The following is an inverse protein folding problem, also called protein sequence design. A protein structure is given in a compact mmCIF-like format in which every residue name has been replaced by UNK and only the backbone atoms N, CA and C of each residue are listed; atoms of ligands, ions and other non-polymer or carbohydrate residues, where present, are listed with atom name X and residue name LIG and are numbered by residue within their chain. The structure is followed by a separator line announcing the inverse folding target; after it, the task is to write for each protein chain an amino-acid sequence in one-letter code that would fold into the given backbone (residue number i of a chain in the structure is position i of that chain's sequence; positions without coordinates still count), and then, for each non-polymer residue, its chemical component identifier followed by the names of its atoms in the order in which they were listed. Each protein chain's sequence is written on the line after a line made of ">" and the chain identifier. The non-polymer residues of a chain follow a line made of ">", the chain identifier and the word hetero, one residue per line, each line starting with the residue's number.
data_IF_919893552712
#
_entry.id   IF_919893552712
#
_cell.length_a   1.000
_cell.length_b   1.000
_cell.length_c   1.000
_cell.angle_alpha   90.00
_cell.angle_beta   90.00
_cell.angle_gamma   90.00
#
_symmetry.space_group_name_H-M   'P 1'
#
loop_
_entity.id
_entity.type
_entity.pdbx_description
1 polymer ?
#
# COMPACT_ATOMS: atom_id res chain seq x y z
N UNK A 1 -24.04 -19.62 3.84
CA UNK A 1 -24.46 -18.68 4.41
C UNK A 1 -24.29 -17.61 3.48
N UNK A 2 -24.85 -16.85 2.24
CA UNK A 2 -24.94 -15.76 1.17
C UNK A 2 -24.48 -14.72 2.05
N UNK A 3 -23.48 -13.71 1.34
CA UNK A 3 -22.59 -12.99 1.89
C UNK A 3 -22.75 -11.62 0.82
N UNK A 4 -22.59 -10.35 0.80
CA UNK A 4 -22.73 -9.28 -0.08
C UNK A 4 -21.22 -8.81 0.89
N UNK A 5 -20.33 -8.80 -0.60
CA UNK A 5 -19.15 -7.93 -0.07
C UNK A 5 -19.09 -7.00 -0.97
N UNK A 6 -18.69 -5.64 -0.20
CA UNK A 6 -18.52 -3.99 -1.09
C UNK A 6 -16.96 -3.64 -0.91
N UNK A 7 -16.20 -3.82 -2.52
CA UNK A 7 -15.00 -2.95 -2.38
C UNK A 7 -15.25 -1.48 -2.76
N UNK A 8 -14.57 0.26 -1.85
CA UNK A 8 -15.13 1.12 -2.36
C UNK A 8 -13.66 1.43 -2.95
N UNK A 9 -13.55 1.69 -4.17
CA UNK A 9 -12.40 1.67 -4.67
C UNK A 9 -12.34 3.70 -4.91
N UNK A 10 -11.33 4.22 -4.97
CA UNK A 10 -11.02 5.97 -5.68
C UNK A 10 -11.88 6.44 -7.06
N UNK A 11 -12.05 5.38 -7.86
CA UNK A 11 -12.78 5.36 -9.07
C UNK A 11 -14.12 4.45 -9.25
N UNK A 12 -14.06 3.12 -8.86
CA UNK A 12 -15.35 2.30 -8.91
C UNK A 12 -15.01 2.18 -7.33
N UNK A 13 -16.27 1.09 -7.09
CA UNK A 13 -16.80 0.46 -6.49
C UNK A 13 -17.19 -1.32 -7.32
N UNK A 14 -17.08 -2.04 -6.47
CA UNK A 14 -17.09 -3.32 -6.76
C UNK A 14 -18.37 -4.33 -5.83
N UNK A 15 -19.32 -4.87 -6.58
CA UNK A 15 -20.24 -5.38 -5.18
C UNK A 15 -20.30 -7.07 -5.93
N UNK A 16 -20.13 -7.74 -4.85
CA UNK A 16 -19.72 -9.30 -4.69
C UNK A 16 -20.86 -9.68 -4.34
N UNK A 17 -21.45 -11.11 -4.56
CA UNK A 17 -22.20 -11.95 -3.90
C UNK A 17 -21.80 -13.20 -4.23
N UNK A 18 -21.19 -13.99 -3.03
CA UNK A 18 -20.66 -14.86 -2.44
C UNK A 18 -21.64 -15.65 -2.01
N UNK A 19 -21.56 -16.71 -2.33
CA UNK A 19 -22.60 -17.88 -2.26
C UNK A 19 -22.21 -19.27 -1.77
N UNK A 20 -22.83 -20.18 -1.28
CA UNK A 20 -21.71 -21.12 -0.38
C UNK A 20 -21.73 -22.35 -1.58
N UNK A 21 -22.53 -22.17 -3.28
CA UNK A 21 -22.71 -23.17 -3.95
C UNK A 21 -22.45 -23.04 -5.24
N UNK A 22 -22.03 -21.41 -5.73
CA UNK A 22 -22.06 -20.77 -7.10
C UNK A 22 -20.98 -19.85 -7.14
N UNK A 23 -19.70 -19.97 -6.54
CA UNK A 23 -18.91 -18.97 -6.45
C UNK A 23 -19.14 -17.75 -6.08
N UNK A 24 -18.26 -16.54 -6.90
CA UNK A 24 -18.86 -15.20 -6.67
C UNK A 24 -18.71 -14.62 -7.89
N UNK A 25 -20.03 -13.68 -7.92
CA UNK A 25 -20.56 -12.85 -8.99
C UNK A 25 -20.08 -11.59 -8.55
N UNK A 26 -19.38 -10.82 -9.37
CA UNK A 26 -18.87 -8.90 -9.15
C UNK A 26 -19.47 -8.22 -10.25
N UNK A 27 -20.01 -7.54 -9.88
CA UNK A 27 -20.05 -6.40 -10.64
C UNK A 27 -19.80 -5.14 -10.20
N UNK A 28 -19.01 -4.29 -11.05
CA UNK A 28 -18.20 -3.10 -10.94
C UNK A 28 -18.51 -2.15 -11.54
N UNK A 29 -18.68 -0.88 -10.99
CA UNK A 29 -19.67 0.65 -10.97
C UNK A 29 -18.51 1.62 -11.16
N UNK A 30 -18.58 2.48 -11.75
CA UNK A 30 -17.77 3.76 -11.86
C UNK A 30 -18.71 4.88 -11.19
N UNK A 31 -17.81 5.32 -10.04
CA UNK A 31 -18.50 6.43 -8.67
C UNK A 31 -18.86 7.28 -9.46
N UNK A 32 -20.07 8.15 -8.89
CA UNK A 32 -20.65 9.33 -9.60
C UNK A 32 -20.00 10.13 -8.28
N UNK A 33 -19.05 11.20 -8.75
CA UNK A 33 -18.44 11.52 -7.31
C UNK A 33 -19.07 13.35 -7.03
N UNK A 34 -20.35 12.97 -7.67
CA UNK A 34 -21.32 14.45 -7.32
C UNK A 34 -22.25 13.74 -6.18
N UNK A 35 -22.16 12.90 -5.42
CA UNK A 35 -23.16 12.38 -4.65
C UNK A 35 -22.20 11.58 -3.36
N UNK A 36 -22.88 11.50 -2.56
CA UNK A 36 -21.88 10.43 -1.31
C UNK A 36 -22.06 9.07 -1.83
N UNK A 37 -20.60 8.28 -1.12
CA UNK A 37 -21.01 6.75 -1.48
C UNK A 37 -22.08 5.86 -1.49
N UNK A 38 -22.61 6.47 -0.47
CA UNK A 38 -24.00 5.52 0.01
C UNK A 38 -25.23 6.34 -0.78
N UNK A 39 -25.44 7.29 -1.25
CA UNK A 39 -26.40 7.13 -2.27
C UNK A 39 -26.14 7.02 -3.90
N UNK A 40 -24.82 7.00 -4.39
CA UNK A 40 -24.14 6.40 -4.85
C UNK A 40 -24.65 4.34 -5.08
N UNK A 41 -23.95 3.90 -3.99
CA UNK A 41 -24.50 2.42 -4.59
C UNK A 41 -25.96 2.38 -4.48
N UNK A 42 -26.76 2.94 -3.45
CA UNK A 42 -28.42 2.77 -3.69
C UNK A 42 -29.11 2.92 -4.74
N UNK A 43 -27.93 3.92 -5.50
CA UNK A 43 -28.75 4.07 -6.89
C UNK A 43 -28.49 3.01 -7.70
N UNK A 44 -27.15 2.52 -7.74
CA UNK A 44 -27.14 1.18 -8.62
C UNK A 44 -27.00 0.01 -8.23
N UNK A 45 -27.49 -0.28 -7.04
CA UNK A 45 -27.19 -1.79 -6.50
C UNK A 45 -28.36 -1.58 -5.88
N UNK A 46 -29.54 -0.99 -5.68
CA UNK A 46 -30.61 -1.53 -4.76
C UNK A 46 -30.62 -2.49 -4.66
N UNK A 47 -31.71 -3.23 -5.52
CA UNK A 47 -31.88 -4.62 -5.72
C UNK A 47 -30.79 -5.90 -5.55
N UNK A 48 -29.82 -5.48 -5.17
CA UNK A 48 -28.74 -6.34 -4.55
C UNK A 48 -29.18 -5.99 -3.20
N UNK A 49 -28.90 -4.69 -2.79
CA UNK A 49 -28.52 -4.08 -1.24
C UNK A 49 -30.01 -4.75 -0.52
N UNK A 50 -31.11 -5.12 -0.92
CA UNK A 50 -31.88 -5.13 -0.11
C UNK A 50 -31.88 -6.67 -0.42
N UNK A 51 -31.40 -7.70 -0.47
CA UNK A 51 -31.54 -8.97 0.09
C UNK A 51 -30.66 -9.87 0.62
N UNK A 52 -29.82 -8.64 0.92
CA UNK A 52 -28.73 -9.69 2.51
C UNK A 52 -28.96 -8.49 3.63
N UNK A 53 -28.87 -9.18 4.99
CA UNK A 53 -29.10 -8.41 6.39
C UNK A 53 -27.67 -7.60 6.70
N UNK A 54 -27.42 -6.66 7.14
CA UNK A 54 -26.78 -6.34 8.38
C UNK A 54 -24.99 -6.69 8.11
N UNK A 55 -25.49 -7.59 8.77
CA UNK A 55 -24.85 -9.09 9.45
C UNK A 55 -24.34 -9.54 8.63
N UNK A 56 -24.89 -9.53 7.42
CA UNK A 56 -24.08 -10.37 6.01
C UNK A 56 -23.28 -9.60 5.14
N UNK A 57 -23.47 -8.42 5.48
CA UNK A 57 -22.95 -7.52 4.26
C UNK A 57 -21.57 -6.87 4.83
N UNK A 58 -20.50 -6.78 3.86
CA UNK A 58 -19.23 -6.90 4.72
C UNK A 58 -18.49 -5.58 3.29
N UNK A 59 -17.83 -4.24 3.98
CA UNK A 59 -17.40 -3.28 3.39
C UNK A 59 -16.15 -3.22 3.56
N UNK A 60 -15.36 -2.98 2.33
CA UNK A 60 -14.21 -2.71 2.82
C UNK A 60 -14.47 -1.28 1.64
N UNK A 61 -12.78 -0.40 1.59
CA UNK A 61 -13.19 0.98 1.30
C UNK A 61 -11.09 1.25 1.22
N UNK A 62 -10.83 1.79 -0.06
CA UNK A 62 -9.41 2.59 -0.52
C UNK A 62 -9.64 3.91 -1.14
N UNK A 63 -10.97 4.44 -0.86
CA UNK A 63 -11.08 5.38 -1.52
C UNK A 63 -10.70 6.78 -0.67
N UNK A 64 -9.99 6.54 0.79
CA UNK A 64 -9.65 7.51 1.49
C UNK A 64 -8.19 7.86 1.77
N UNK A 65 -6.99 7.50 0.85
CA UNK A 65 -5.50 8.31 0.95
C UNK A 65 -5.29 7.74 2.65
N UNK A 66 -4.26 7.06 2.81
CA UNK A 66 -3.67 6.83 4.29
C UNK A 66 -2.92 7.91 5.03
N UNK A 67 -2.87 7.82 6.08
CA UNK A 67 -2.50 9.08 7.06
C UNK A 67 -0.83 9.45 6.75
N UNK A 68 -1.01 11.02 6.67
CA UNK A 68 -0.17 11.56 5.96
C UNK A 68 1.13 11.73 7.55
N UNK A 69 2.62 11.29 6.76
CA UNK A 69 3.41 10.65 8.48
C UNK A 69 4.69 11.21 7.88
N UNK A 70 5.38 11.82 8.80
CA UNK A 70 6.69 11.97 8.74
C UNK A 70 7.56 11.22 9.71
N UNK A 71 8.33 10.72 9.15
CA UNK A 71 9.45 9.63 9.80
C UNK A 71 10.56 10.03 10.33
N UNK A 72 11.21 10.26 11.58
CA UNK A 72 12.42 10.57 12.14
C UNK A 72 13.27 9.62 12.54
N UNK A 73 14.31 8.96 11.82
CA UNK A 73 15.27 7.89 12.30
C UNK A 73 16.64 8.03 12.54
N UNK A 74 17.37 7.53 13.36
CA UNK A 74 18.63 7.47 14.14
C UNK A 74 19.53 7.13 13.16
N UNK A 75 19.22 6.02 12.12
CA UNK A 75 20.36 5.89 11.54
C UNK A 75 19.50 5.50 10.13
N UNK A 76 19.91 5.66 8.59
CA UNK A 76 19.30 5.31 7.50
C UNK A 76 19.46 3.73 7.10
N UNK A 77 20.06 2.98 8.03
CA UNK A 77 20.51 1.52 7.02
C UNK A 77 19.85 0.66 7.85
N UNK A 78 19.16 0.77 9.65
CA UNK A 78 18.49 0.39 10.09
C UNK A 78 16.83 0.89 10.78
N UNK A 79 17.19 1.76 11.99
CA UNK A 79 16.24 2.33 12.26
C UNK A 79 14.89 2.96 11.87
N UNK A 80 15.37 3.85 10.76
CA UNK A 80 14.97 4.55 9.73
C UNK A 80 14.47 3.40 8.67
N UNK A 81 14.79 2.56 8.11
CA UNK A 81 14.44 1.42 7.27
C UNK A 81 13.13 0.46 7.66
N UNK A 82 13.41 0.11 8.80
CA UNK A 82 12.61 -0.28 9.77
C UNK A 82 11.16 0.12 9.64
N UNK A 83 11.24 1.52 10.59
CA UNK A 83 10.06 2.19 10.74
C UNK A 83 9.51 2.12 9.43
N UNK A 84 10.00 2.85 8.52
CA UNK A 84 9.45 2.90 7.08
C UNK A 84 8.68 1.63 6.76
N UNK A 85 9.30 0.99 6.74
CA UNK A 85 9.05 -0.53 6.29
C UNK A 85 7.51 -1.24 7.15
N UNK A 86 7.65 -0.76 8.39
CA UNK A 86 6.40 -1.37 9.34
C UNK A 86 5.23 -0.23 8.70
N UNK A 87 5.50 0.85 8.63
CA UNK A 87 4.60 1.95 8.56
C UNK A 87 3.82 1.59 6.92
N UNK A 88 4.66 1.38 6.18
CA UNK A 88 3.88 1.05 4.82
C UNK A 88 3.28 -0.13 5.05
N UNK A 89 3.52 -1.03 5.65
CA UNK A 89 2.19 -2.29 6.05
C UNK A 89 1.34 -1.96 6.73
N UNK A 90 1.49 -1.23 7.09
CA UNK A 90 0.47 -0.46 8.18
C UNK A 90 -0.42 0.64 7.42
N UNK A 91 -0.53 0.71 6.05
CA UNK A 91 -1.27 1.58 5.37
C UNK A 91 -0.96 2.89 5.07
N UNK A 92 -0.10 3.60 5.69
CA UNK A 92 0.76 4.85 6.30
C UNK A 92 0.94 5.08 4.90
N UNK A 93 0.69 6.83 4.65
CA UNK A 93 1.18 7.66 3.78
C UNK A 93 2.40 8.24 4.19
N UNK A 94 3.58 7.80 3.87
CA UNK A 94 5.12 8.42 4.33
C UNK A 94 5.46 9.48 3.18
N UNK A 95 5.19 10.87 3.58
CA UNK A 95 5.72 11.94 2.66
C UNK A 95 7.17 12.67 3.03
N UNK A 96 7.21 11.97 4.33
CA UNK A 96 8.90 12.73 4.52
C UNK A 96 9.81 11.85 5.36
N UNK A 97 11.07 11.26 5.13
CA UNK A 97 11.94 10.98 6.18
C UNK A 97 12.60 11.81 6.42
N UNK A 98 13.38 11.81 7.68
CA UNK A 98 14.40 12.71 8.09
C UNK A 98 15.76 12.15 9.14
N UNK A 99 17.35 11.92 8.55
CA UNK A 99 17.78 11.24 9.23
C UNK A 99 18.12 12.22 11.04
N UNK A 100 17.95 11.37 11.63
CA UNK A 100 18.34 12.39 13.22
C UNK A 100 20.09 12.86 12.64
N UNK A 101 20.96 12.54 12.38
CA UNK A 101 21.95 13.34 12.38
C UNK A 101 22.25 14.79 11.44
N UNK A 102 20.76 14.87 10.88
CA UNK A 102 20.70 16.09 9.52
C UNK A 102 19.41 16.70 9.88
N UNK A 103 18.94 16.59 11.17
CA UNK A 103 17.87 16.85 11.92
C UNK A 103 17.60 18.42 11.54
N UNK A 104 18.81 19.33 12.15
CA UNK A 104 19.16 21.14 11.80
C UNK A 104 19.65 21.47 10.72
N UNK A 105 19.56 20.59 9.61
CA UNK A 105 19.61 21.14 8.33
C UNK A 105 18.11 20.85 7.33
N UNK A 106 17.22 20.26 7.76
CA UNK A 106 16.41 20.27 7.58
C UNK A 106 15.39 21.25 7.71
N UNK A 107 14.06 20.99 6.90
CA UNK A 107 13.01 22.02 7.19
C UNK A 107 11.95 21.69 6.92
N UNK A 108 11.11 22.08 8.20
CA UNK A 108 10.04 21.48 8.76
C UNK A 108 9.08 21.06 8.09
N UNK A 109 7.97 20.36 7.56
CA UNK A 109 7.02 19.97 6.91
C UNK A 109 5.88 21.25 7.02
N UNK A 110 5.29 22.25 5.96
CA UNK A 110 4.45 23.14 6.04
C UNK A 110 3.05 22.80 6.54
N UNK A 111 2.61 21.08 6.28
CA UNK A 111 1.52 21.07 5.86
C UNK A 111 1.31 19.88 7.26
N UNK A 112 0.13 20.04 7.47
CA UNK A 112 -0.39 19.29 8.62
C UNK A 112 -0.10 17.58 8.51
N UNK A 113 1.03 16.78 9.39
CA UNK A 113 1.03 15.93 9.77
C UNK A 113 -0.05 14.89 10.47
N UNK A 114 -0.54 13.98 9.62
CA UNK A 114 -1.22 13.11 10.66
C UNK A 114 -0.63 12.13 11.58
N UNK A 115 0.43 11.65 11.10
CA UNK A 115 1.65 11.11 12.39
C UNK A 115 2.99 11.63 12.48
N UNK A 116 3.61 11.54 13.52
CA UNK A 116 4.81 11.67 13.46
C UNK A 116 5.57 10.82 14.24
N UNK A 117 6.78 9.65 13.31
CA UNK A 117 6.94 8.48 14.00
C UNK A 117 8.68 9.17 14.00
N UNK A 118 8.93 8.95 15.33
CA UNK A 118 10.34 9.16 16.25
C UNK A 118 11.42 7.48 16.49
N UNK A 119 11.90 6.78 16.28
CA UNK A 119 12.40 5.87 16.03
C UNK A 119 14.01 5.67 15.94
N UNK A 120 14.57 5.14 16.88
CA UNK A 120 15.90 4.81 17.35
C UNK A 120 16.80 4.64 18.35
N UNK A 121 17.73 3.93 18.32
CA UNK A 121 18.13 3.86 20.01
C UNK A 121 17.87 1.87 19.95
N UNK A 122 18.79 1.89 21.20
CA UNK A 122 18.54 0.30 21.64
C UNK A 122 18.59 0.85 23.33
N UNK A 123 18.10 -0.21 23.92
CA UNK A 123 17.70 0.45 25.35
C UNK A 123 19.00 -0.06 26.48
N UNK A 124 19.60 -0.82 26.13
CA UNK A 124 21.07 -0.36 26.87
C UNK A 124 21.80 0.22 26.43
N UNK A 125 21.73 1.29 25.75
CA UNK A 125 22.90 2.29 25.39
C UNK A 125 21.77 3.61 25.72
N UNK A 126 22.61 4.93 26.01
CA UNK A 126 22.51 6.17 26.93
C UNK A 126 21.57 6.97 25.44
N UNK A 127 20.73 7.78 25.97
CA UNK A 127 19.81 8.54 25.56
C UNK A 127 20.27 9.02 23.78
N UNK A 128 19.95 8.89 23.03
CA UNK A 128 20.60 8.81 21.46
C UNK A 128 19.49 10.21 20.79
N UNK A 129 18.72 10.56 21.69
CA UNK A 129 17.91 11.86 20.92
C UNK A 129 18.42 12.99 22.58
N UNK A 130 18.14 14.29 21.57
CA UNK A 130 18.90 15.49 22.83
C UNK A 130 17.35 16.35 22.30
N UNK A 131 17.74 18.08 22.26
CA UNK A 131 17.02 19.19 22.15
C UNK A 131 17.06 19.58 21.18
N UNK A 132 18.09 19.15 19.95
CA UNK A 132 17.65 19.43 18.71
C UNK A 132 16.21 18.75 17.89
N UNK A 133 16.01 17.64 18.97
CA UNK A 133 14.84 16.79 18.16
C UNK A 133 13.60 17.93 18.68
N UNK A 134 13.08 18.03 19.77
CA UNK A 134 12.27 18.96 20.35
C UNK A 134 12.28 20.44 19.51
N UNK A 135 13.84 21.42 18.83
CA UNK A 135 13.60 22.00 18.11
C UNK A 135 12.97 22.38 16.68
N UNK A 136 13.18 20.94 16.00
CA UNK A 136 12.55 20.00 14.81
C UNK A 136 11.85 20.35 15.14
N UNK A 137 10.94 19.04 15.99
CA UNK A 137 9.46 18.86 16.16
C UNK A 137 8.50 20.41 16.31
N UNK A 138 9.50 21.18 17.31
CA UNK A 138 8.91 22.65 17.83
C UNK A 138 8.04 23.29 16.06
N UNK A 139 8.29 23.08 15.11
CA UNK A 139 8.33 23.48 13.94
C UNK A 139 7.34 23.12 13.27
N UNK A 140 7.09 21.74 13.86
CA UNK A 140 5.86 20.72 12.73
C UNK A 140 4.47 20.39 13.50
N UNK A 141 3.77 20.88 12.69
CA UNK A 141 2.23 20.43 12.64
C UNK A 141 1.73 19.31 12.69
N UNK A 142 1.33 18.71 13.95
CA UNK A 142 0.63 17.09 13.82
C UNK A 142 -0.15 17.04 14.92
N UNK A 143 -0.91 15.82 14.20
CA UNK A 143 -2.21 15.16 15.03
C UNK A 143 -1.59 14.11 16.07
N UNK A 144 -0.86 13.16 15.73
CA UNK A 144 -0.50 12.30 16.38
C UNK A 144 1.25 12.07 16.39
N UNK A 145 1.94 11.70 17.17
CA UNK A 145 3.51 11.64 17.55
C UNK A 145 3.36 10.19 18.42
N UNK A 146 4.34 9.60 17.88
CA UNK A 146 4.82 7.88 18.44
C UNK A 146 6.45 8.02 18.40
N UNK A 147 7.09 7.52 19.90
CA UNK A 147 7.81 7.35 19.65
C UNK A 147 8.20 5.82 19.80
N UNK A 148 8.96 5.29 19.39
CA UNK A 148 9.77 3.52 19.41
C UNK A 148 10.60 3.05 19.42
N UNK A 149 11.44 3.86 20.20
CA UNK A 149 12.96 3.78 20.32
C UNK A 149 13.52 3.56 21.58
N UNK A 150 14.95 3.44 22.02
CA UNK A 150 15.26 3.38 23.47
C UNK A 150 14.62 4.05 24.33
N UNK A 151 13.91 3.14 25.67
CA UNK A 151 13.55 3.75 26.78
C UNK A 151 14.73 4.93 27.56
N UNK A 152 15.63 4.53 27.29
CA UNK A 152 16.10 5.87 27.85
C UNK A 152 15.67 7.35 27.53
N UNK A 153 14.98 7.36 26.35
CA UNK A 153 14.44 8.68 25.65
C UNK A 153 13.21 9.22 26.45
N UNK A 154 12.05 8.02 27.23
CA UNK A 154 10.88 8.34 27.45
C UNK A 154 10.50 9.70 28.46
N UNK A 155 11.25 9.07 29.50
CA UNK A 155 11.10 10.66 30.51
C UNK A 155 11.35 11.58 29.87
N UNK A 156 12.27 12.06 28.96
CA UNK A 156 13.42 13.37 28.51
C UNK A 156 12.00 13.49 26.95
N UNK A 157 11.50 12.69 26.57
CA UNK A 157 10.58 13.06 25.87
C UNK A 157 8.99 13.40 26.21
N UNK A 158 8.54 12.43 27.25
CA UNK A 158 7.39 12.57 27.32
C UNK A 158 7.04 14.10 28.39
N UNK A 159 8.29 14.61 29.01
CA UNK A 159 8.16 15.90 29.89
C UNK A 159 8.58 17.20 28.28
N UNK A 160 8.55 16.99 27.39
CA UNK A 160 9.04 17.90 26.60
C UNK A 160 8.08 18.17 25.27
N UNK A 161 7.44 16.66 24.86
CA UNK A 161 6.47 16.75 23.85
C UNK A 161 5.02 16.68 24.16
N UNK A 162 4.58 17.40 23.97
CA UNK A 162 2.55 17.26 23.86
C UNK A 162 2.12 15.93 23.41
N UNK A 163 1.64 15.13 24.37
CA UNK A 163 0.57 13.85 24.12
C UNK A 163 1.93 13.26 23.20
N UNK A 164 3.08 13.17 23.34
CA UNK A 164 3.47 11.62 22.58
C UNK A 164 3.27 10.60 22.99
N UNK A 165 3.44 9.44 22.38
CA UNK A 165 2.86 8.18 23.04
C UNK A 165 4.10 7.26 22.47
N UNK A 166 4.97 6.75 23.92
CA UNK A 166 6.15 6.07 23.85
C UNK A 166 5.35 4.81 24.10
N UNK A 167 6.06 3.69 22.73
CA UNK A 167 6.15 2.15 22.73
C UNK A 167 6.87 1.44 22.79
N UNK A 168 7.20 0.29 22.81
CA UNK A 168 8.17 -0.69 23.18
C UNK A 168 9.01 -0.81 21.77
N UNK A 169 10.41 -0.57 22.10
CA UNK A 169 11.63 0.18 21.08
C UNK A 169 11.52 -1.09 20.28
N UNK A 170 11.12 -0.80 18.68
CA UNK A 170 11.21 -1.94 17.72
C UNK A 170 12.44 -2.51 17.36
N UNK A 171 13.32 -2.44 17.75
CA UNK A 171 14.77 -2.40 17.64
C UNK A 171 15.39 -3.33 19.36
N UNK A 172 15.46 -4.30 19.34
CA UNK A 172 15.71 -5.06 20.78
C UNK A 172 16.81 -5.00 20.78
N UNK A 173 17.90 -5.10 22.41
CA UNK A 173 18.97 -4.89 22.14
C UNK A 173 19.87 -5.88 21.76
N UNK A 174 19.37 -7.08 21.16
CA UNK A 174 20.05 -8.21 20.39
C UNK A 174 19.75 -7.95 18.68
N UNK A 175 19.31 -6.74 18.53
CA UNK A 175 19.05 -6.16 17.30
C UNK A 175 18.18 -6.87 15.99
N UNK A 176 17.39 -7.38 17.03
CA UNK A 176 15.93 -8.40 16.18
C UNK A 176 15.14 -6.80 15.85
N UNK A 177 14.16 -7.26 15.34
CA UNK A 177 12.94 -6.38 15.15
C UNK A 177 11.91 -6.38 15.54
N UNK A 178 11.11 -5.89 16.55
CA UNK A 178 10.16 -5.83 17.10
C UNK A 178 9.19 -4.73 16.97
N UNK A 179 7.95 -5.42 15.89
CA UNK A 179 7.76 -4.80 14.87
C UNK A 179 5.55 -4.45 15.24
N UNK A 180 5.39 -5.54 16.13
CA UNK A 180 3.69 -5.32 17.09
C UNK A 180 3.12 -4.29 17.55
N UNK A 181 4.14 -3.26 18.18
CA UNK A 181 3.58 -2.34 18.83
C UNK A 181 3.10 -1.48 17.93
N UNK A 182 4.17 -0.84 17.20
CA UNK A 182 4.07 -0.02 16.31
C UNK A 182 3.15 -0.34 15.27
N UNK A 183 3.06 -1.74 14.35
CA UNK A 183 2.22 -1.87 13.45
C UNK A 183 0.64 -1.70 13.55
N UNK A 184 0.43 -2.25 15.38
CA UNK A 184 -0.81 -1.96 16.10
C UNK A 184 -1.24 -0.92 16.33
N UNK A 185 -0.43 -0.04 16.71
CA UNK A 185 -0.92 1.63 16.82
C UNK A 185 -1.07 2.02 15.75
N UNK A 186 -0.58 2.24 14.32
CA UNK A 186 -0.41 2.49 13.28
C UNK A 186 -1.65 2.10 12.46
N UNK A 187 -2.04 0.63 12.57
CA UNK A 187 -3.04 0.17 12.46
C UNK A 187 -4.55 0.66 12.79
N UNK A 188 -4.16 1.11 14.31
CA UNK A 188 -5.60 1.77 15.10
C UNK A 188 -5.80 2.69 14.96
N UNK A 189 -5.16 3.66 14.38
CA UNK A 189 -4.80 5.00 14.12
C UNK A 189 -5.42 5.11 12.38
N UNK A 190 -5.22 4.14 11.79
CA UNK A 190 -5.65 4.50 10.07
C UNK A 190 -7.15 3.59 10.22
N UNK A 191 -7.67 2.85 11.01
CA UNK A 191 -8.58 2.51 11.30
C UNK A 191 -9.45 3.43 11.74
N UNK A 192 -9.12 4.29 12.95
CA UNK A 192 -10.10 5.60 13.56
C UNK A 192 -9.74 6.68 12.11
N UNK A 193 -8.91 7.15 11.40
CA UNK A 193 -9.23 7.74 10.45
C UNK A 193 -10.12 7.64 9.17
N UNK A 194 -10.17 6.39 9.16
CA UNK A 194 -11.32 5.82 8.39
C UNK A 194 -12.55 5.68 8.93
N UNK A 195 -12.85 5.57 10.03
CA UNK A 195 -13.99 5.82 10.69
C UNK A 195 -14.84 7.33 11.42
N UNK A 196 -13.63 8.06 11.57
CA UNK A 196 -13.48 9.84 11.09
C UNK A 196 -14.07 9.79 10.01
N UNK A 197 -14.39 9.31 8.70
CA UNK A 197 -14.97 10.57 7.25
C UNK A 197 -16.02 10.11 7.57
N UNK A 198 -16.96 11.03 7.55
CA UNK A 198 -18.22 11.17 7.26
C UNK A 198 -19.16 10.12 6.59
N UNK A 199 -18.71 9.83 5.35
CA UNK A 199 -18.95 9.60 3.66
C UNK A 199 -18.84 7.83 4.47
N UNK A 200 -17.62 7.53 5.14
CA UNK A 200 -17.54 5.65 5.30
C UNK A 200 -18.49 5.73 6.60
N UNK A 201 -19.25 6.53 7.64
CA UNK A 201 -19.78 6.59 8.83
C UNK A 201 -21.35 6.61 7.85
N UNK A 202 -21.86 7.03 7.01
CA UNK A 202 -22.56 6.47 6.70
C UNK A 202 -22.93 5.06 5.97
N UNK A 203 -22.13 4.42 5.24
CA UNK A 203 -21.62 2.68 5.34
C UNK A 203 -22.35 2.25 6.19
N UNK A 204 -22.55 2.12 7.48
CA UNK A 204 -22.54 1.85 8.73
C UNK A 204 -24.14 1.66 8.88
N UNK A 205 -24.98 2.44 7.59
CA UNK A 205 -26.17 2.22 7.52
C UNK A 205 -26.30 0.64 6.90
N UNK A 206 -25.61 -0.08 6.21
CA UNK A 206 -25.50 -0.79 4.95
C UNK A 206 -25.06 -2.20 6.27
N UNK A 207 -23.79 -2.31 7.02
CA UNK A 207 -23.33 -3.23 7.43
C UNK A 207 -23.37 -2.98 9.33
N UNK A 208 -22.78 -4.02 10.15
CA UNK A 208 -23.01 -4.01 11.36
C UNK A 208 -21.24 -4.73 11.44
N UNK A 209 -20.77 -4.89 10.21
CA UNK A 209 -19.22 -5.32 10.49
C UNK A 209 -18.31 -3.86 10.64
N UNK A 210 -16.89 -4.58 10.89
CA UNK A 210 -15.83 -2.97 10.99
C UNK A 210 -15.49 -3.06 9.52
N UNK A 211 -15.49 -1.80 8.84
CA UNK A 211 -14.82 -1.74 7.87
C UNK A 211 -13.64 -1.74 7.73
N UNK A 212 -12.86 -1.91 6.45
CA UNK A 212 -11.45 -2.33 6.30
C UNK A 212 -10.98 -1.48 5.22
N UNK A 213 -10.37 -1.42 4.69
CA UNK A 213 -9.44 -0.49 4.18
C UNK A 213 -9.02 -1.88 3.21
N UNK A 214 -9.20 -1.47 1.63
CA UNK A 214 -8.78 -2.93 0.53
C UNK A 214 -7.70 -3.54 0.61
N UNK A 215 -6.68 -2.81 0.89
CA UNK A 215 -5.17 -3.06 0.59
C UNK A 215 -5.08 -4.12 2.16
N UNK A 216 -5.61 -3.89 3.10
CA UNK A 216 -5.69 -5.15 4.38
C UNK A 216 -6.29 -5.89 3.59
N UNK A 217 -7.43 -6.04 3.64
CA UNK A 217 -8.46 -6.81 3.06
C UNK A 217 -7.36 -7.99 1.82
N UNK A 218 -6.94 -7.25 0.86
CA UNK A 218 -6.20 -7.73 -0.23
C UNK A 218 -5.13 -8.83 0.66
N UNK A 219 -4.14 -7.90 1.66
CA UNK A 219 -2.73 -8.81 2.41
C UNK A 219 -3.61 -10.07 2.94
N UNK A 220 -5.19 -9.84 3.29
CA UNK A 220 -5.43 -11.16 4.44
C UNK A 220 -6.09 -12.48 3.54
N UNK A 221 -6.05 -12.09 2.18
CA UNK A 221 -6.18 -12.91 0.74
C UNK A 221 -5.09 -13.79 1.06
N UNK A 222 -3.99 -13.51 0.83
CA UNK A 222 -2.90 -14.13 0.42
C UNK A 222 -2.56 -15.62 0.86
N UNK A 223 -2.68 -15.67 2.25
CA UNK A 223 -2.52 -17.35 2.43
C UNK A 223 -3.35 -17.81 2.36
N UNK A 224 -4.42 -17.55 2.01
CA UNK A 224 -5.95 -18.63 1.23
C UNK A 224 -5.93 -18.14 -0.14
N UNK A 225 -5.18 -18.03 -0.88
CA UNK A 225 -5.01 -17.67 -2.49
C UNK A 225 -4.77 -19.00 -3.03
N UNK A 226 -4.20 -19.97 -2.26
CA UNK A 226 -3.64 -21.29 -3.37
C UNK A 226 -5.41 -22.31 -2.96
N UNK A 227 -6.24 -21.91 -2.29
CA UNK A 227 -7.30 -22.58 -2.16
C UNK A 227 -8.35 -22.07 -3.58
N UNK A 228 -8.34 -21.02 -4.25
CA UNK A 228 -8.98 -20.82 -5.18
C UNK A 228 -8.53 -20.31 -6.50
N UNK A 229 -6.69 -20.30 -6.54
CA UNK A 229 -6.02 -19.87 -7.69
C UNK A 229 -5.11 -20.96 -7.70
N UNK A 230 -4.70 -21.65 -8.94
CA UNK A 230 -2.98 -22.10 -9.22
C UNK A 230 -2.10 -21.23 -9.14
N UNK A 231 -1.60 -21.15 -7.87
CA UNK A 231 -0.04 -20.13 -7.95
C UNK A 231 0.87 -20.79 -7.02
N UNK A 232 2.11 -21.41 -7.61
CA UNK A 232 3.59 -21.97 -6.72
C UNK A 232 3.98 -20.16 -6.29
N UNK A 233 4.48 -20.44 -4.59
CA UNK A 233 5.16 -19.77 -4.29
C UNK A 233 7.01 -19.95 -4.37
N UNK A 234 7.46 -18.34 -4.11
CA UNK A 234 6.70 -17.53 -3.84
C UNK A 234 6.22 -16.42 -4.79
N UNK A 235 5.07 -15.84 -4.86
CA UNK A 235 4.27 -14.90 -5.62
C UNK A 235 4.15 -13.99 -4.80
N UNK A 236 4.02 -12.82 -5.69
CA UNK A 236 3.77 -11.44 -5.63
C UNK A 236 2.49 -11.17 -5.96
N UNK A 237 1.45 -10.11 -5.62
CA UNK A 237 0.12 -9.26 -5.64
C UNK A 237 0.65 -8.16 -5.91
N UNK A 238 0.56 -7.15 -7.98
CA UNK A 238 0.38 -6.02 -7.52
C UNK A 238 -1.10 -5.61 -8.14
N UNK A 239 -1.52 -4.87 -6.94
CA UNK A 239 -2.81 -3.99 -7.42
C UNK A 239 -2.65 -2.91 -7.73
N UNK A 240 -3.62 -2.42 -9.01
CA UNK A 240 -2.88 -0.73 -9.73
C UNK A 240 -4.29 -0.85 -9.47
N UNK A 241 -4.90 0.23 -8.96
CA UNK A 241 -5.84 1.19 -8.92
C UNK A 241 -5.67 2.25 -9.16
N UNK A 242 -7.29 3.29 -9.64
CA UNK A 242 -6.74 4.58 -10.18
C UNK A 242 -6.11 5.84 -9.85
N UNK A 243 -5.44 5.81 -8.03
CA UNK A 243 -4.72 6.94 -7.45
C UNK A 243 -3.54 6.08 -6.88
N UNK A 244 -3.25 4.45 -6.39
CA UNK A 244 -2.24 4.22 -5.75
C UNK A 244 -2.19 2.60 -6.34
N UNK A 245 -0.91 1.83 -6.47
CA UNK A 245 -0.41 0.88 -6.94
C UNK A 245 -0.17 0.32 -5.70
N UNK A 246 -0.24 -0.86 -5.34
CA UNK A 246 0.36 -1.51 -3.99
C UNK A 246 0.67 -3.05 -4.39
N UNK A 247 1.95 -3.53 -3.85
CA UNK A 247 2.87 -4.82 -3.73
C UNK A 247 2.26 -5.29 -2.86
N UNK A 248 1.95 -6.40 -2.37
CA UNK A 248 1.83 -7.56 -1.14
C UNK A 248 2.22 -8.38 -1.95
N UNK A 249 3.41 -9.14 -0.90
CA UNK A 249 4.07 -10.34 -0.94
C UNK A 249 4.68 -10.99 0.00
N UNK A 250 5.21 -11.68 -0.09
CA UNK A 250 5.73 -13.13 1.10
C UNK A 250 7.21 -12.08 1.46
N UNK A 251 7.50 -12.29 2.90
CA UNK A 251 8.52 -11.64 3.60
C UNK A 251 9.47 -12.53 3.19
N UNK A 252 9.39 -13.74 2.47
CA UNK A 252 10.40 -14.76 1.81
C UNK A 252 11.19 -14.35 1.00
N UNK A 253 10.88 -13.17 0.10
CA UNK A 253 11.38 -12.35 -1.05
C UNK A 253 12.03 -11.19 -0.62
N UNK A 254 12.20 -10.43 0.60
CA UNK A 254 12.83 -9.86 0.85
C UNK A 254 14.47 -9.73 0.93
N UNK A 255 15.29 -9.04 0.27
CA UNK A 255 16.35 -8.62 0.66
C UNK A 255 16.97 -8.46 2.24
N UNK A 256 18.05 -8.87 2.84
CA UNK A 256 18.00 -8.85 4.27
C UNK A 256 16.96 -8.97 5.31
N UNK A 257 16.16 -9.71 5.39
CA UNK A 257 14.64 -9.96 5.85
C UNK A 257 15.15 -10.71 7.31
N UNK A 258 15.60 -9.42 8.27
CA UNK A 258 15.19 -9.35 9.55
C UNK A 258 14.33 -9.68 10.31
N UNK A 259 13.05 -9.40 9.66
CA UNK A 259 11.96 -9.99 9.82
C UNK A 259 11.38 -10.98 9.84
N UNK A 260 11.79 -11.85 11.40
CA UNK A 260 11.86 -13.16 10.90
C UNK A 260 10.60 -14.47 11.13
N UNK A 261 9.36 -13.71 10.62
CA UNK A 261 8.45 -14.72 10.43
C UNK A 261 7.64 -14.82 9.17
N UNK A 262 7.42 -15.86 8.97
CA UNK A 262 6.18 -15.54 7.85
C UNK A 262 5.10 -14.96 7.75
N UNK A 263 5.00 -14.35 6.59
CA UNK A 263 3.75 -13.42 6.29
C UNK A 263 3.89 -12.38 5.49
N UNK A 264 2.81 -11.74 4.92
CA UNK A 264 2.57 -11.04 3.61
C UNK A 264 2.61 -9.72 4.22
N UNK A 265 3.60 -8.62 3.98
CA UNK A 265 3.63 -7.51 3.98
C UNK A 265 3.38 -6.73 2.54
N UNK A 266 2.91 -5.48 2.36
CA UNK A 266 2.55 -4.65 1.61
C UNK A 266 3.53 -3.12 1.38
N UNK A 267 3.71 -2.90 0.37
CA UNK A 267 3.78 -1.33 -0.50
C UNK A 267 2.87 -0.61 -0.71
N UNK A 268 3.10 0.30 -1.21
CA UNK A 268 2.12 1.43 -1.37
C UNK A 268 2.79 2.40 -2.58
N UNK A 269 2.01 2.59 -3.30
CA UNK A 269 3.05 3.83 -4.36
C UNK A 269 1.76 4.46 -4.52
N UNK A 270 1.70 5.93 -4.51
CA UNK A 270 0.48 6.80 -4.12
C UNK A 270 0.73 7.53 -5.15
N UNK A 271 1.97 7.77 -6.27
CA UNK A 271 2.40 8.43 -7.42
C UNK A 271 2.09 7.11 -8.93
N UNK A 272 1.78 6.20 -8.57
CA UNK A 272 1.54 5.18 -9.75
C UNK A 272 -0.01 4.76 -9.99
N UNK A 273 -0.34 5.21 -9.54
CA UNK A 273 -2.25 5.41 -9.90
C UNK A 273 -2.49 5.43 -11.28
N UNK A 274 -3.44 5.26 -12.56
CA UNK A 274 -3.49 5.22 -13.70
C UNK A 274 -4.38 6.14 -13.86
N UNK A 275 -5.65 6.24 -13.03
CA UNK A 275 -6.58 7.85 -13.18
C UNK A 275 -6.14 9.00 -12.45
N UNK A 276 -6.23 8.48 -11.03
CA UNK A 276 -6.15 10.19 -10.30
C UNK A 276 -4.36 10.32 -10.26
N UNK A 277 -3.54 9.65 -10.29
CA UNK A 277 -2.49 10.06 -10.30
C UNK A 277 -1.70 9.80 -11.64
N UNK A 278 -2.35 9.95 -12.58
CA UNK A 278 -1.98 9.87 -13.88
C UNK A 278 -0.72 10.93 -14.53
N UNK A 279 -0.68 12.25 -14.02
CA UNK A 279 0.56 13.34 -13.94
C UNK A 279 1.67 12.84 -13.02
N UNK A 280 1.36 12.64 -12.00
CA UNK A 280 2.65 11.90 -11.52
C UNK A 280 3.21 10.40 -12.21
N UNK A 281 2.52 9.60 -12.54
CA UNK A 281 3.37 8.26 -13.12
C UNK A 281 3.94 8.91 -14.64
N UNK A 282 3.23 9.76 -15.52
CA UNK A 282 3.88 10.08 -16.67
C UNK A 282 5.23 10.62 -16.21
N UNK A 283 5.52 11.65 -15.02
CA UNK A 283 6.51 12.65 -14.60
C UNK A 283 6.91 11.51 -14.14
N UNK A 284 7.25 10.60 -13.20
CA UNK A 284 7.90 9.37 -12.65
C UNK A 284 8.36 8.58 -14.29
N UNK A 285 7.51 8.01 -15.04
CA UNK A 285 7.90 7.37 -16.43
C UNK A 285 8.94 8.58 -16.96
N UNK A 286 8.62 9.45 -17.42
CA UNK A 286 9.71 10.39 -18.13
C UNK A 286 11.19 10.65 -17.23
N UNK A 287 11.24 10.34 -15.99
CA UNK A 287 12.23 9.94 -15.01
C UNK A 287 13.11 9.16 -15.21
N UNK A 288 12.48 7.61 -15.73
CA UNK A 288 13.38 6.53 -15.26
C UNK A 288 13.85 6.25 -17.00
N UNK A 289 15.68 5.91 -16.79
CA UNK A 289 16.22 5.76 -17.77
C UNK A 289 15.88 4.77 -18.79
N UNK A 290 14.91 4.06 -18.37
CA UNK A 290 14.45 2.81 -19.25
C UNK A 290 12.97 2.90 -19.82
N UNK A 291 12.34 3.54 -19.42
CA UNK A 291 11.02 4.26 -19.97
C UNK A 291 10.93 4.25 -21.54
N UNK A 292 12.18 4.93 -21.86
CA UNK A 292 12.10 5.46 -23.58
C UNK A 292 12.31 3.56 -24.21
N UNK A 293 13.17 3.18 -23.82
CA UNK A 293 13.81 1.86 -24.24
C UNK A 293 12.27 0.26 -24.50
N UNK A 294 11.85 0.80 -23.67
CA UNK A 294 10.41 0.34 -22.68
C UNK A 294 9.06 0.82 -24.45
N UNK A 295 8.96 2.35 -24.47
CA UNK A 295 8.46 2.49 -25.22
C UNK A 295 8.50 2.08 -26.73
N UNK A 296 9.74 2.24 -27.20
CA UNK A 296 9.73 1.83 -28.43
C UNK A 296 10.04 0.36 -28.17
N UNK A 297 9.68 -0.57 -27.28
CA UNK A 297 9.75 -2.34 -27.41
C UNK A 297 7.95 -2.41 -27.53
N UNK A 298 7.28 -1.25 -26.79
CA UNK A 298 5.95 -1.77 -27.37
C UNK A 298 5.72 -0.68 -28.52
N UNK A 299 6.59 -0.60 -29.46
CA UNK A 299 6.21 0.60 -30.53
C UNK A 299 5.15 1.55 -30.89
N UNK A 300 5.19 2.11 -29.68
CA UNK A 300 4.49 3.84 -29.47
C UNK A 300 5.56 4.54 -29.12
N UNK A 301 5.60 5.86 -29.27
CA UNK A 301 5.99 7.17 -29.17
C UNK A 301 5.96 7.73 -28.06
N UNK A 302 6.87 8.50 -27.54
CA UNK A 302 6.91 9.19 -25.92
C UNK A 302 5.60 10.06 -26.06
N UNK A 303 5.07 10.80 -27.45
CA UNK A 303 3.70 11.52 -27.61
C UNK A 303 2.60 10.51 -26.70
N UNK A 304 2.38 9.32 -27.01
CA UNK A 304 1.28 8.77 -26.13
C UNK A 304 1.25 8.94 -24.61
N UNK A 305 2.57 9.42 -23.98
CA UNK A 305 2.22 9.86 -23.00
C UNK A 305 1.32 11.17 -22.78
N UNK A 306 1.27 12.22 -23.06
CA UNK A 306 0.06 12.96 -23.70
C UNK A 306 -0.86 13.06 -23.55
N UNK A 307 -1.12 11.92 -24.29
CA UNK A 307 -2.62 11.47 -25.33
C UNK A 307 -3.61 11.25 -23.75
N UNK A 308 -4.89 11.11 -24.10
CA UNK A 308 -6.04 10.77 -23.55
C UNK A 308 -6.72 9.76 -24.19
N UNK A 309 -6.08 8.85 -24.92
CA UNK A 309 -6.60 7.57 -26.00
C UNK A 309 -7.12 6.11 -25.09
N UNK A 310 -7.72 5.29 -25.23
CA UNK A 310 -7.62 4.08 -24.58
C UNK A 310 -6.27 3.20 -24.96
N UNK A 311 -5.67 3.46 -25.64
CA UNK A 311 -4.27 2.98 -26.17
C UNK A 311 -3.44 3.83 -24.98
N UNK A 312 -3.37 5.15 -25.06
CA UNK A 312 -2.19 5.73 -23.81
C UNK A 312 -2.76 5.03 -22.92
N UNK A 313 -3.73 4.98 -22.32
CA UNK A 313 -4.09 4.48 -20.79
C UNK A 313 -3.66 2.88 -20.81
N UNK A 314 -3.63 2.29 -22.19
CA UNK A 314 -3.22 0.68 -22.21
C UNK A 314 -1.79 1.12 -21.99
N UNK A 315 -1.18 2.00 -22.29
CA UNK A 315 0.27 2.22 -22.13
C UNK A 315 0.96 2.35 -20.73
N UNK A 316 0.07 3.50 -20.23
CA UNK A 316 0.18 3.95 -18.78
C UNK A 316 -0.28 2.63 -17.84
N UNK A 317 -0.94 1.83 -17.73
CA UNK A 317 -1.02 0.32 -17.02
C UNK A 317 0.28 -0.51 -16.94
N UNK A 318 0.53 -0.20 -18.31
CA UNK A 318 1.74 -1.45 -18.48
C UNK A 318 3.18 -0.67 -18.23
N UNK A 319 3.36 0.72 -18.04
CA UNK A 319 4.31 1.64 -17.34
C UNK A 319 4.02 1.38 -15.92
N UNK A 320 2.92 1.39 -15.17
CA UNK A 320 2.88 1.77 -13.89
C UNK A 320 3.24 -0.09 -13.46
N UNK A 321 2.84 -1.02 -13.87
CA UNK A 321 3.42 -2.61 -13.75
C UNK A 321 4.97 -2.42 -13.81
N UNK A 322 5.99 -2.08 -14.90
CA UNK A 322 7.33 -2.01 -14.84
C UNK A 322 7.57 -0.81 -14.16
N UNK A 323 7.08 0.27 -13.32
CA UNK A 323 7.46 1.25 -12.72
C UNK A 323 7.81 0.63 -11.11
N UNK A 324 6.53 0.01 -11.30
CA UNK A 324 6.76 -0.65 -9.59
C UNK A 324 7.13 -1.95 -9.68
N UNK A 325 8.04 -2.43 -10.05
CA UNK A 325 8.84 -3.87 -10.47
C UNK A 325 10.13 -3.24 -10.45
N UNK A 326 10.48 -1.97 -10.56
CA UNK A 326 11.87 -1.53 -10.90
C UNK A 326 11.88 -1.21 -9.29
N UNK A 327 10.80 -0.28 -8.93
CA UNK A 327 11.45 0.38 -7.32
C UNK A 327 11.44 -0.57 -6.31
N UNK A 328 10.85 -1.52 -6.66
CA UNK A 328 11.82 -2.75 -5.32
C UNK A 328 12.44 -3.72 -5.79
N UNK A 329 12.82 -3.46 -6.95
CA UNK A 329 14.05 -4.33 -7.76
C UNK A 329 15.69 -3.63 -6.73
N UNK A 330 16.65 -4.33 -6.60
CA UNK A 330 17.83 -3.93 -6.68
C UNK A 330 18.86 -2.79 -7.39
N UNK A 331 17.74 -2.73 -8.48
CA UNK A 331 18.40 -1.19 -9.57
C UNK A 331 17.98 0.03 -8.80
N UNK A 332 16.70 0.41 -7.76
CA UNK A 332 16.37 1.55 -7.45
C UNK A 332 16.59 1.34 -5.79
N UNK A 333 17.22 2.52 -5.39
CA UNK A 333 17.73 2.88 -3.70
C UNK A 333 16.37 3.28 -3.10
N UNK A 334 15.82 2.45 -2.74
CA UNK A 334 14.06 1.71 -2.27
C UNK A 334 14.50 1.48 -0.45
N UNK A 335 14.36 1.44 0.29
CA UNK A 335 14.00 1.00 1.55
C UNK A 335 13.61 -0.28 1.71
N UNK A 336 13.15 -1.03 0.97
CA UNK A 336 12.54 -2.19 0.60
C UNK A 336 12.95 -2.70 -0.97
N UNK A 337 13.98 -4.02 -0.94
CA UNK A 337 13.87 -4.49 -1.95
C UNK A 337 13.89 -5.79 -2.06
N UNK A 338 12.92 -6.18 -3.30
CA UNK A 338 12.44 -7.87 -3.09
C UNK A 338 13.42 -8.47 -4.31
N UNK A 339 13.83 -9.55 -3.60
CA UNK A 339 14.37 -10.56 -4.32
C UNK A 339 13.28 -11.32 -5.52
N UNK A 340 13.38 -10.45 -7.06
CA UNK A 340 12.46 -10.63 -7.86
C UNK A 340 13.28 -12.16 -9.03
N UNK A 341 14.20 -12.66 -8.43
CA UNK A 341 14.44 -13.90 -9.10
C UNK A 341 13.85 -14.58 -8.52
N UNK A 342 13.61 -14.92 -7.41
CA UNK A 342 12.59 -16.03 -6.35
C UNK A 342 11.52 -16.24 -6.97
N UNK A 343 10.92 -15.01 -7.81
CA UNK A 343 9.26 -15.18 -8.28
C UNK A 343 8.82 -16.32 -8.89
N UNK A 344 7.72 -17.37 -8.46
CA UNK A 344 7.21 -18.30 -9.73
C UNK A 344 5.67 -17.31 -10.32
N UNK A 345 5.25 -16.60 -9.54
CA UNK A 345 4.36 -15.92 -9.72
C UNK A 345 4.22 -14.42 -9.61
N UNK A 346 3.61 -13.63 -10.78
CA UNK A 346 3.12 -12.46 -10.43
C UNK A 346 1.99 -11.66 -10.79
N UNK A 347 1.14 -11.89 -9.59
CA UNK A 347 -0.52 -12.23 -9.36
C UNK A 347 -0.78 -10.48 -10.18
N UNK A 348 -1.93 -10.33 -10.69
CA UNK A 348 -1.86 -9.03 -11.12
C UNK A 348 -3.60 -8.47 -11.06
N UNK A 349 -4.17 -7.77 -9.63
CA UNK A 349 -5.15 -7.10 -10.01
C UNK A 349 -5.51 -5.59 -10.14
N UNK A 350 -6.92 -5.48 -9.76
CA UNK A 350 -7.05 -3.55 -10.13
C UNK A 350 -7.83 -3.51 -11.40
N UNK A 351 -8.10 -2.54 -11.38
CA UNK A 351 -8.71 -1.73 -12.83
C UNK A 351 -8.26 -2.25 -13.96
N UNK A 352 -6.66 -2.68 -13.93
CA UNK A 352 -6.15 -2.87 -15.29
C UNK A 352 -6.74 -4.28 -15.63
N UNK A 353 -6.81 -5.04 -14.99
CA UNK A 353 -7.23 -6.76 -15.22
C UNK A 353 -8.12 -6.94 -16.70
N UNK A 354 -9.36 -5.66 -16.77
CA UNK A 354 -9.58 -5.36 -17.84
C UNK A 354 -9.68 -5.30 -19.02
N UNK A 355 -8.68 -4.24 -18.83
CA UNK A 355 -8.09 -3.12 -20.11
C UNK A 355 -6.79 -4.55 -20.52
N UNK A 356 -5.90 -4.81 -19.77
CA UNK A 356 -4.85 -5.32 -20.46
C UNK A 356 -5.01 -7.18 -20.78
N UNK A 357 -4.48 -7.45 -21.75
CA UNK A 357 -4.17 -8.69 -22.22
C UNK A 357 -3.06 -9.38 -21.61
N UNK A 358 -3.21 -10.77 -21.63
CA UNK A 358 -1.84 -11.40 -21.00
C UNK A 358 -0.91 -11.06 -21.87
N UNK A 359 -1.04 -11.12 -22.92
CA UNK A 359 0.58 -10.52 -24.33
C UNK A 359 0.83 -9.08 -23.82
N UNK A 360 0.06 -8.22 -23.35
CA UNK A 360 0.36 -6.87 -22.42
C UNK A 360 1.56 -7.25 -21.70
N UNK A 361 0.95 -8.07 -20.89
CA UNK A 361 1.57 -8.16 -19.45
C UNK A 361 3.07 -8.65 -19.44
N UNK A 362 2.65 -10.20 -20.37
CA UNK A 362 4.18 -11.17 -20.44
C UNK A 362 4.72 -9.96 -21.10
N UNK A 363 5.01 -8.85 -22.33
CA UNK A 363 5.60 -8.40 -22.71
C UNK A 363 6.49 -7.79 -21.68
N UNK A 364 6.01 -7.13 -21.02
CA UNK A 364 6.21 -6.17 -19.66
C UNK A 364 7.10 -6.98 -19.19
N UNK A 365 6.96 -8.28 -18.42
CA UNK A 365 7.66 -8.62 -17.69
C UNK A 365 8.71 -9.08 -17.76
N UNK A 366 8.36 -9.66 -19.44
CA UNK A 366 9.73 -10.17 -20.17
C UNK A 366 10.88 -8.94 -20.29
N UNK A 367 10.23 -8.08 -20.96
CA UNK A 367 11.12 -6.76 -21.00
C UNK A 367 12.19 -6.17 -19.72
N UNK A 368 11.37 -6.21 -18.67
CA UNK A 368 11.87 -6.06 -17.29
C UNK A 368 12.68 -7.08 -16.94
N UNK A 369 12.42 -8.39 -16.84
CA UNK A 369 13.11 -9.76 -16.30
C UNK A 369 14.59 -9.40 -17.28
N UNK A 370 14.20 -9.40 -18.61
CA UNK A 370 15.51 -9.14 -19.49
C UNK A 370 16.49 -8.26 -19.35
N UNK A 371 16.23 -6.58 -19.67
CA UNK A 371 16.40 -5.65 -19.59
C UNK A 371 17.55 -5.65 -18.52
N UNK A 372 16.12 -5.46 -17.20
CA UNK A 372 16.40 -4.60 -16.24
C UNK A 372 17.10 -5.91 -14.97
N UNK A 373 17.23 -6.88 -14.83
CA UNK A 373 17.08 -8.14 -14.08
C UNK A 373 18.41 -8.59 -14.47
N UNK A 374 18.49 -9.08 -16.15
CA UNK A 374 19.23 -9.86 -16.71
C UNK A 374 19.39 -11.28 -16.65
N UNK A 375 17.64 -11.94 -16.18
CA UNK A 375 17.55 -13.20 -15.87
C UNK A 375 16.89 -13.93 -16.79
N UNK A 376 16.91 -14.86 -17.12
CA UNK A 376 16.46 -15.88 -18.27
C UNK A 376 15.11 -16.60 -17.87
N UNK A 377 14.84 -16.75 -16.83
CA UNK A 377 13.46 -16.99 -16.03
C UNK A 377 12.82 -15.85 -15.78
N UNK A 378 11.27 -15.53 -16.37
CA UNK A 378 10.10 -15.18 -16.20
C UNK A 378 9.18 -15.79 -15.37
N UNK A 379 8.68 -15.24 -14.33
CA UNK A 379 7.68 -15.85 -13.41
C UNK A 379 6.23 -15.98 -14.86
N UNK A 380 5.52 -16.71 -13.97
CA UNK A 380 3.93 -16.46 -15.06
C UNK A 380 3.27 -15.36 -14.14
N UNK A 381 2.93 -14.57 -15.04
CA UNK A 381 1.63 -13.69 -14.67
C UNK A 381 0.62 -14.16 -14.91
N UNK A 382 -0.21 -13.76 -13.85
CA UNK A 382 -1.86 -14.19 -13.87
C UNK A 382 -2.72 -13.34 -13.65
N UNK A 383 -4.06 -13.16 -14.62
CA UNK A 383 -4.55 -11.88 -14.55
C UNK A 383 -6.12 -12.17 -13.69
N UNK A 384 -6.18 -11.64 -12.33
CA UNK A 384 -7.28 -11.20 -11.98
C UNK A 384 -8.58 -10.68 -12.66
N UNK A 385 -9.00 -11.24 -13.40
CA UNK A 385 -10.20 -10.71 -14.70
C UNK A 385 -11.39 -10.76 -13.92
N UNK A 386 -11.92 -11.32 -13.18
CA UNK A 386 -12.85 -10.85 -12.28
C UNK A 386 -12.91 -10.35 -10.62
N UNK A 387 -11.45 -9.70 -10.32
CA UNK A 387 -11.27 -9.29 -9.46
C UNK A 387 -11.61 -9.49 -8.27
N UNK A 388 -11.38 -11.23 -7.78
CA UNK A 388 -11.75 -11.98 -6.46
C UNK A 388 -11.00 -11.95 -5.66
N UNK A 389 -9.68 -11.64 -5.69
CA UNK A 389 -8.67 -12.20 -4.57
C UNK A 389 -8.97 -10.85 -3.79
N UNK A 390 -9.79 -10.19 -3.81
CA UNK A 390 -10.20 -9.47 -2.20
C UNK A 390 -10.80 -9.79 -1.61
N UNK A 391 -12.10 -10.82 -1.97
CA UNK A 391 -13.51 -11.29 -1.76
C UNK A 391 -12.84 -12.66 -0.68
N UNK A 392 -11.30 -13.36 -0.92
CA UNK A 392 -11.07 -13.94 -0.18
C UNK A 392 -10.41 -13.78 1.49
N UNK A 393 -10.24 -12.25 1.68
CA UNK A 393 -9.82 -11.79 2.63
C UNK A 393 -11.33 -11.42 3.61
N UNK A 394 -11.99 -11.21 2.95
CA UNK A 394 -13.63 -10.68 3.61
C UNK A 394 -14.26 -11.57 4.41
N UNK A 395 -14.82 -11.52 5.68
CA UNK A 395 -15.84 -11.95 6.70
C UNK A 395 -15.10 -13.62 7.07
N UNK A 396 -13.95 -13.21 7.73
CA UNK A 396 -13.07 -14.15 8.68
C UNK A 396 -12.31 -13.24 9.87
#
# INVERSE_FOLDING_TARGET
>A
MNRLLIDIGSTYFKVAEATQNSGVVINQYFRNFETTILNDLESKCSDVLGQYSKEDTYICSSANGGLTTLIIGLTNSFSLKYAVNIAFNSGINIISTVLYSKISQEIAPKEMIDVVIVVGGIDSVQQPFDAKLIEYLSGVKYQNIVFVGSKTNHAFLEERVENIVCLENIISDKLQIEEEALKNYLTDLYQADIMGKEDIKQLYALTTNQIFSTPYIVNKSLPKIHKHIEVADPFIVIDIGGATTDIHYSRDVVYDNILSEHGYDRLVFKKLGVYKSRESLVHIAKQNEFVFELLEHLNVTENILEEYSEEATRVLMQLAIFLVLYKVSKHHASYIELNLELLNNIILTGGITKVLTQEDVDNITLFFYKKILHFHHTPTILLDKEYEIWTYGVGE
#
